data_IF_258952966263
#
_entry.id   IF_258952966263
#
_cell.length_a   1.000
_cell.length_b   1.000
_cell.length_c   1.000
_cell.angle_alpha   90.00
_cell.angle_beta   90.00
_cell.angle_gamma   90.00
#
_symmetry.space_group_name_H-M   'P 1'
#
loop_
_entity.id
_entity.type
_entity.pdbx_description
1 polymer ?
#
# COMPACT_ATOMS: atom_id res chain seq x y z
N UNK A 1 6.54 23.04 18.78
CA UNK A 1 7.07 21.68 18.82
C UNK A 1 6.83 20.87 17.73
N UNK A 2 7.64 19.97 18.18
CA UNK A 2 7.82 18.61 16.86
C UNK A 2 6.32 18.21 16.91
N UNK A 3 5.67 17.52 16.07
CA UNK A 3 5.12 17.03 15.42
C UNK A 3 4.81 15.54 16.61
N UNK A 4 3.96 14.82 16.43
CA UNK A 4 3.85 13.05 16.89
C UNK A 4 4.80 12.20 16.57
N UNK A 5 5.10 12.52 14.86
CA UNK A 5 6.21 11.89 14.43
C UNK A 5 7.28 12.99 13.57
N UNK A 6 8.47 12.98 14.04
CA UNK A 6 9.17 13.88 13.85
C UNK A 6 10.82 13.11 13.00
N UNK A 7 10.91 13.20 12.23
CA UNK A 7 12.40 12.87 11.45
C UNK A 7 12.95 14.16 10.95
N UNK A 8 14.79 14.44 10.99
CA UNK A 8 15.58 14.96 10.68
C UNK A 8 16.77 14.24 9.91
N UNK A 9 16.88 14.30 8.36
CA UNK A 9 17.89 14.09 7.66
C UNK A 9 18.44 12.53 8.01
N UNK A 10 17.13 11.61 7.90
CA UNK A 10 17.17 10.49 8.07
C UNK A 10 18.36 9.46 6.77
N UNK A 11 19.00 8.91 7.39
CA UNK A 11 19.89 8.20 6.25
C UNK A 11 19.93 6.73 6.64
N UNK A 12 19.71 5.77 5.66
CA UNK A 12 19.95 4.44 5.95
C UNK A 12 20.30 3.77 4.40
N UNK A 13 21.63 2.82 4.46
CA UNK A 13 22.18 2.01 3.12
C UNK A 13 21.84 0.97 3.74
N UNK A 14 21.77 -0.24 2.77
CA UNK A 14 21.89 -1.79 2.67
C UNK A 14 22.80 -1.93 1.26
N UNK A 15 24.29 -2.04 1.81
CA UNK A 15 25.36 -2.74 1.05
C UNK A 15 25.46 -1.33 -0.05
N UNK A 16 25.36 -1.25 -1.39
CA UNK A 16 25.19 0.00 -2.34
C UNK A 16 24.37 0.74 -2.51
N UNK A 17 23.11 0.22 -2.13
CA UNK A 17 21.57 1.01 -2.08
C UNK A 17 21.44 1.62 -0.92
N UNK A 18 21.56 3.15 -0.64
CA UNK A 18 20.91 4.18 -0.25
C UNK A 18 19.57 4.17 -0.36
N UNK A 19 18.32 3.36 0.38
CA UNK A 19 17.48 3.04 0.99
C UNK A 19 16.31 4.71 1.71
N UNK A 20 16.99 5.41 2.44
CA UNK A 20 16.96 6.67 2.80
C UNK A 20 18.32 7.80 2.77
N UNK A 21 17.54 9.08 1.97
CA UNK A 21 18.70 10.11 1.81
C UNK A 21 18.30 10.93 2.23
N UNK A 22 18.93 11.25 3.35
CA UNK A 22 18.49 12.58 3.69
C UNK A 22 16.35 12.57 4.24
N UNK A 23 16.07 11.72 4.30
CA UNK A 23 14.67 12.12 4.87
C UNK A 23 13.79 12.76 6.35
N UNK A 24 13.39 13.91 5.38
CA UNK A 24 12.38 14.70 6.39
C UNK A 24 11.37 14.89 6.82
N UNK A 25 10.52 14.18 8.20
CA UNK A 25 9.13 14.12 8.17
C UNK A 25 8.85 15.22 9.36
N UNK A 26 7.56 15.47 9.15
CA UNK A 26 6.95 16.15 10.41
C UNK A 26 5.50 16.28 10.54
N UNK A 27 4.61 15.15 11.23
CA UNK A 27 3.39 15.06 11.49
C UNK A 27 2.60 15.30 12.78
N UNK A 28 1.90 16.51 12.31
CA UNK A 28 1.13 16.95 13.59
C UNK A 28 0.45 15.50 14.68
N UNK A 29 0.01 15.97 15.73
CA UNK A 29 -0.96 15.03 16.44
C UNK A 29 -2.81 15.50 15.85
N UNK A 30 -2.87 13.80 15.76
CA UNK A 30 -4.42 13.62 15.11
C UNK A 30 -3.61 14.10 13.35
N UNK A 31 -3.51 13.63 13.37
CA UNK A 31 -3.51 13.74 11.71
C UNK A 31 -3.17 12.77 10.60
N UNK A 32 -3.63 12.74 9.81
CA UNK A 32 -2.57 11.06 8.59
C UNK A 32 -1.51 11.98 7.80
N UNK A 33 -0.24 11.32 7.67
CA UNK A 33 0.65 11.85 6.74
C UNK A 33 0.86 10.27 5.67
N UNK A 34 -0.04 10.30 4.13
CA UNK A 34 0.51 9.73 3.77
C UNK A 34 1.85 9.75 3.15
N UNK A 35 2.63 8.42 3.34
CA UNK A 35 4.08 8.50 2.04
C UNK A 35 3.83 7.65 0.87
N UNK A 36 3.83 8.46 0.09
CA UNK A 36 3.36 7.54 -1.53
C UNK A 36 5.10 7.31 -2.26
N UNK A 37 4.73 6.28 -2.60
CA UNK A 37 5.53 6.17 -3.62
C UNK A 37 5.90 4.85 -4.32
N UNK A 38 7.03 4.23 -5.31
CA UNK A 38 6.72 2.99 -5.88
C UNK A 38 7.51 2.04 -4.90
N UNK A 39 7.37 0.81 -5.44
CA UNK A 39 7.97 0.15 -4.60
C UNK A 39 9.59 0.21 -4.53
N UNK A 40 10.36 -0.05 -3.42
CA UNK A 40 11.79 0.12 -3.40
C UNK A 40 11.92 1.76 -3.13
N UNK A 41 11.06 2.48 -3.14
CA UNK A 41 11.73 3.87 -2.31
C UNK A 41 11.95 4.35 -1.37
N UNK A 42 11.66 3.11 -0.69
CA UNK A 42 12.04 3.47 0.81
C UNK A 42 11.02 3.60 1.85
N UNK A 43 10.16 3.23 1.42
CA UNK A 43 8.60 3.81 2.76
C UNK A 43 8.72 2.68 3.87
N UNK A 44 9.02 1.60 3.54
CA UNK A 44 8.86 0.33 4.66
C UNK A 44 10.13 0.48 5.20
N UNK A 45 10.96 1.20 4.46
CA UNK A 45 12.49 1.75 5.85
C UNK A 45 12.16 2.73 6.65
N UNK A 46 11.55 3.88 6.69
CA UNK A 46 11.25 5.10 7.23
C UNK A 46 10.22 4.35 8.00
N UNK A 47 9.16 3.53 8.01
CA UNK A 47 8.46 2.75 9.13
C UNK A 47 9.16 2.10 9.94
N UNK A 48 10.07 1.31 9.47
CA UNK A 48 11.06 0.32 10.41
C UNK A 48 12.30 1.22 11.09
N UNK A 49 12.77 2.37 10.44
CA UNK A 49 13.23 3.23 11.39
C UNK A 49 12.38 3.79 12.44
N UNK A 50 11.49 4.54 12.44
CA UNK A 50 10.56 5.25 13.07
C UNK A 50 10.04 4.27 14.11
N UNK A 51 9.75 2.89 13.91
CA UNK A 51 9.30 2.07 14.94
C UNK A 51 10.22 1.39 15.56
N UNK A 52 11.58 1.97 15.72
CA UNK A 52 12.67 1.10 16.19
C UNK A 52 13.05 -0.43 15.40
N UNK A 53 12.55 -1.18 14.27
CA UNK A 53 13.27 -2.08 14.07
C UNK A 53 14.21 -2.02 13.21
N UNK A 54 14.68 -0.72 12.62
CA UNK A 54 15.66 -0.65 12.07
C UNK A 54 16.98 0.62 12.32
N UNK A 55 17.46 0.47 12.88
CA UNK A 55 18.78 2.09 13.28
C UNK A 55 19.07 2.34 12.24
N UNK A 56 18.80 3.74 11.67
CA UNK A 56 18.91 4.95 11.25
C UNK A 56 21.35 4.72 10.76
N UNK A 57 21.56 4.89 9.59
CA UNK A 57 22.72 5.01 10.18
C UNK A 57 23.31 6.76 9.81
N UNK A 58 22.08 8.02 9.57
CA UNK A 58 22.56 9.24 10.20
C UNK A 58 20.95 9.56 10.54
N UNK A 59 20.75 11.39 11.16
CA UNK A 59 19.60 11.75 11.29
C UNK A 59 18.74 11.64 12.70
N UNK A 60 17.86 11.98 13.12
CA UNK A 60 16.81 12.06 14.46
C UNK A 60 15.83 11.46 14.33
N UNK A 61 15.16 10.86 15.15
CA UNK A 61 13.47 11.07 15.00
C UNK A 61 12.78 10.70 16.44
N UNK A 62 11.92 11.58 16.44
CA UNK A 62 11.03 11.21 17.47
C UNK A 62 9.57 10.68 16.92
N UNK A 63 9.15 10.22 18.32
CA UNK A 63 7.60 9.42 18.00
C UNK A 63 6.99 9.62 19.32
N UNK A 64 6.22 10.18 19.16
CA UNK A 64 5.12 10.53 20.33
C UNK A 64 5.99 11.44 21.62
N UNK A 65 6.64 11.74 21.46
CA UNK A 65 7.50 12.99 22.25
C UNK A 65 9.20 12.10 22.51
N UNK A 66 8.92 10.97 22.27
CA UNK A 66 10.26 9.96 22.81
C UNK A 66 11.28 10.02 21.53
N UNK A 67 12.71 9.97 21.78
CA UNK A 67 13.52 9.50 21.01
C UNK A 67 13.78 8.27 20.38
N UNK A 68 13.56 8.12 19.29
CA UNK A 68 13.64 6.53 18.70
C UNK A 68 15.21 5.84 19.13
N UNK A 69 16.07 6.36 18.90
CA UNK A 69 17.52 5.72 19.44
C UNK A 69 17.69 5.95 20.74
N UNK A 70 17.25 6.95 21.76
CA UNK A 70 17.71 7.00 23.04
C UNK A 70 16.58 5.49 23.73
N UNK A 71 15.32 5.45 23.39
CA UNK A 71 14.29 5.11 24.18
C UNK A 71 13.44 4.16 23.24
N UNK A 72 13.94 3.04 22.90
CA UNK A 72 12.82 2.25 21.98
C UNK A 72 12.01 1.43 22.88
N UNK A 73 12.61 1.17 23.55
CA UNK A 73 11.38 0.45 23.99
C UNK A 73 10.34 1.19 25.24
N UNK A 74 10.46 2.68 25.19
CA UNK A 74 9.30 3.75 25.48
C UNK A 74 8.60 3.92 24.25
N UNK A 75 9.04 3.91 22.78
CA UNK A 75 8.54 4.25 21.54
C UNK A 75 7.58 2.75 21.19
N UNK A 76 8.33 1.44 21.43
CA UNK A 76 7.58 0.51 21.30
C UNK A 76 6.14 0.93 21.72
N UNK A 77 5.74 1.32 23.28
CA UNK A 77 4.91 0.91 23.95
C UNK A 77 4.04 2.07 23.68
N UNK A 78 4.41 3.23 23.18
CA UNK A 78 3.81 4.06 22.77
C UNK A 78 2.89 4.08 21.19
N UNK A 79 3.36 3.06 20.25
CA UNK A 79 2.62 3.01 18.72
C UNK A 79 2.10 1.74 18.75
N UNK A 80 1.15 1.73 17.60
CA UNK A 80 1.03 0.76 17.01
C UNK A 80 1.56 0.46 16.02
N UNK A 81 1.79 -0.57 14.91
CA UNK A 81 2.16 -0.86 14.18
C UNK A 81 1.13 -2.12 12.94
N UNK A 82 0.93 -1.56 12.67
CA UNK A 82 0.11 -2.81 11.14
C UNK A 82 1.18 -3.42 9.79
N UNK A 83 1.96 -4.13 10.18
CA UNK A 83 3.16 -4.41 8.84
C UNK A 83 2.55 -4.83 7.77
N UNK A 84 3.28 -5.03 6.66
CA UNK A 84 3.11 -5.61 5.18
C UNK A 84 2.40 -7.22 5.40
N UNK A 85 3.08 -7.83 6.14
CA UNK A 85 2.30 -9.58 6.96
C UNK A 85 1.79 -9.29 8.04
N UNK A 86 0.61 -9.78 8.40
CA UNK A 86 -0.73 -10.03 9.47
C UNK A 86 0.30 -10.58 10.63
N UNK A 87 0.85 -10.12 12.01
CA UNK A 87 1.01 -10.44 13.15
C UNK A 87 0.46 -11.33 13.72
N UNK A 88 -0.62 -12.01 13.17
CA UNK A 88 -1.42 -12.93 13.48
C UNK A 88 -1.39 -14.48 13.85
N UNK A 89 -0.95 -14.94 14.84
CA UNK A 89 -1.25 -16.62 14.98
C UNK A 89 -2.21 -17.46 14.18
N UNK A 90 -2.08 -18.13 12.80
CA UNK A 90 -2.92 -18.42 12.35
C UNK A 90 -3.78 -19.91 13.20
N UNK A 91 -2.89 -20.62 14.71
CA UNK A 91 -3.74 -21.58 15.22
C UNK A 91 -4.54 -20.81 16.69
N UNK A 92 -4.14 -19.80 16.79
CA UNK A 92 -5.20 -19.25 17.77
C UNK A 92 -6.85 -18.37 17.13
N UNK A 93 -7.38 -18.39 17.95
CA UNK A 93 -9.12 -17.96 17.12
C UNK A 93 -8.83 -15.79 17.48
N UNK A 94 -9.39 -15.65 16.78
CA UNK A 94 -9.52 -14.21 16.13
C UNK A 94 -9.47 -13.54 17.59
N UNK A 95 -10.25 -13.94 18.70
CA UNK A 95 -10.46 -13.66 19.95
C UNK A 95 -9.36 -13.68 20.64
N UNK A 96 -8.78 -15.31 20.84
CA UNK A 96 -7.17 -15.62 21.70
C UNK A 96 -6.38 -14.58 21.06
N UNK A 97 -6.02 -14.14 19.69
CA UNK A 97 -5.32 -13.14 18.78
C UNK A 97 -4.83 -12.15 20.27
N UNK A 98 -6.08 -11.26 19.84
CA UNK A 98 -6.21 -10.12 20.89
C UNK A 98 -5.92 -9.86 21.80
N UNK A 99 -6.44 -11.01 22.59
CA UNK A 99 -6.04 -11.15 24.46
C UNK A 99 -4.98 -11.71 24.27
N UNK A 100 -3.91 -12.44 23.84
CA UNK A 100 -2.43 -12.63 23.90
C UNK A 100 -1.64 -11.11 23.80
N UNK A 101 -2.54 -10.16 22.25
CA UNK A 101 -1.58 -9.32 22.55
C UNK A 101 -1.91 -8.13 23.92
N UNK A 102 -2.85 -8.24 24.00
CA UNK A 102 -3.45 -7.12 25.42
C UNK A 102 -2.43 -7.48 26.73
N UNK A 103 -2.31 -8.73 26.64
CA UNK A 103 -0.95 -9.70 28.07
C UNK A 103 -0.08 -9.25 27.60
N UNK A 104 1.02 -9.27 26.14
CA UNK A 104 2.14 -9.08 25.87
C UNK A 104 2.28 -7.34 26.42
N UNK A 105 0.99 -6.39 26.27
CA UNK A 105 1.24 -5.20 26.39
C UNK A 105 0.95 -4.89 28.28
N UNK A 106 0.95 -6.14 28.49
CA UNK A 106 0.88 -5.88 30.55
C UNK A 106 -0.35 -5.90 30.57
N UNK A 107 -1.48 -5.53 30.00
CA UNK A 107 -3.19 -5.76 30.19
C UNK A 107 -3.82 -6.55 31.18
N UNK A 108 -4.73 -6.53 32.33
CA UNK A 108 -5.04 -7.46 32.72
C UNK A 108 -5.87 -8.59 31.87
N UNK A 109 -5.77 -9.48 32.53
CA UNK A 109 -6.55 -10.57 31.71
C UNK A 109 -7.95 -10.08 31.45
N UNK A 110 -8.91 -9.41 32.02
CA UNK A 110 -10.25 -8.57 32.26
C UNK A 110 -10.44 -7.94 31.18
N UNK A 111 -9.31 -7.05 31.40
CA UNK A 111 -9.21 -6.17 30.45
C UNK A 111 -8.84 -6.11 29.26
N UNK A 112 -8.41 -7.19 28.90
CA UNK A 112 -7.97 -7.80 27.59
C UNK A 112 -8.99 -8.46 26.81
N UNK A 113 -9.49 -8.99 27.88
CA UNK A 113 -11.36 -9.69 27.13
C UNK A 113 -12.04 -8.66 26.93
N UNK A 114 -12.42 -7.65 27.67
CA UNK A 114 -13.35 -6.74 27.46
C UNK A 114 -12.89 -5.84 26.23
N UNK A 115 -11.29 -5.84 25.82
CA UNK A 115 -10.76 -4.73 24.95
C UNK A 115 -10.55 -5.91 23.47
N UNK A 116 -10.54 -7.17 23.93
CA UNK A 116 -10.71 -8.20 22.46
C UNK A 116 -11.98 -7.63 21.97
N UNK A 117 -13.27 -7.80 22.62
CA UNK A 117 -14.51 -8.21 22.45
C UNK A 117 -14.86 -7.14 21.88
N UNK A 118 -14.66 -5.58 22.06
CA UNK A 118 -14.88 -4.27 21.54
C UNK A 118 -14.48 -4.43 20.21
N UNK A 119 -13.09 -4.59 20.16
CA UNK A 119 -12.07 -4.67 18.88
C UNK A 119 -12.90 -5.77 17.92
N UNK A 120 -13.33 -6.77 18.29
CA UNK A 120 -13.96 -7.93 17.18
C UNK A 120 -15.44 -7.14 16.84
N UNK A 121 -15.77 -6.41 17.76
CA UNK A 121 -17.31 -5.92 17.11
C UNK A 121 -17.25 -4.62 16.35
N UNK A 122 -15.76 -4.11 16.34
CA UNK A 122 -15.50 -2.84 15.77
C UNK A 122 -15.25 -2.87 14.21
N UNK A 123 -14.53 -4.18 14.01
CA UNK A 123 -13.87 -4.57 12.77
C UNK A 123 -14.46 -5.82 11.95
N UNK A 124 -15.92 -5.87 12.59
CA UNK A 124 -16.49 -6.69 11.82
C UNK A 124 -16.30 -8.39 11.77
N UNK A 125 -15.62 -8.55 13.41
CA UNK A 125 -15.06 -10.33 13.24
C UNK A 125 -16.21 -10.67 14.33
N UNK A 126 -17.03 -10.27 14.93
CA UNK A 126 -18.07 -11.27 16.09
C UNK A 126 -18.08 -12.26 15.82
N UNK A 127 -18.94 -12.46 14.94
CA UNK A 127 -19.41 -14.04 14.21
C UNK A 127 -18.23 -14.85 13.77
N UNK A 128 -16.98 -14.49 14.06
CA UNK A 128 -15.60 -15.51 13.63
C UNK A 128 -14.72 -15.41 14.50
N UNK A 129 -15.36 -14.71 16.04
CA UNK A 129 -14.52 -14.29 16.79
C UNK A 129 -13.82 -15.82 17.58
N UNK A 130 -14.58 -16.50 17.31
CA UNK A 130 -13.75 -18.43 17.95
C UNK A 130 -13.67 -19.05 17.11
N UNK A 131 -13.37 -18.75 15.84
CA UNK A 131 -12.73 -19.36 14.66
C UNK A 131 -11.65 -19.41 14.62
N UNK A 132 -10.19 -20.43 14.25
CA UNK A 132 -9.00 -20.13 14.29
C UNK A 132 -8.19 -18.87 12.76
N UNK A 133 -7.93 -18.12 13.58
CA UNK A 133 -7.58 -17.22 11.94
C UNK A 133 -7.11 -17.88 11.06
N UNK A 134 -6.58 -19.26 11.45
CA UNK A 134 -6.23 -20.01 9.60
C UNK A 134 -7.65 -20.00 8.96
N UNK A 135 -8.97 -19.90 9.41
CA UNK A 135 -9.25 -20.07 8.72
C UNK A 135 -10.61 -18.60 7.90
N UNK A 136 -9.48 -18.09 8.35
CA UNK A 136 -10.26 -16.30 8.17
C UNK A 136 -9.54 -16.25 6.72
N UNK A 137 -10.57 -15.68 6.00
CA UNK A 137 -10.32 -14.54 4.43
C UNK A 137 -8.91 -13.93 4.47
N UNK A 138 -8.83 -13.29 3.92
CA UNK A 138 -7.39 -12.70 3.85
C UNK A 138 -7.67 -11.31 4.21
N UNK A 139 -8.52 -10.88 3.83
CA UNK A 139 -9.52 -9.48 4.49
C UNK A 139 -9.91 -9.18 6.07
N UNK A 140 -10.23 -11.08 6.38
CA UNK A 140 -10.59 -10.91 7.70
C UNK A 140 -8.92 -11.07 8.79
N UNK A 141 -7.77 -11.57 8.16
CA UNK A 141 -6.52 -11.25 8.82
C UNK A 141 -6.00 -10.23 9.02
N UNK A 142 -6.65 -9.53 8.00
CA UNK A 142 -5.69 -7.97 8.04
C UNK A 142 -6.83 -7.38 9.04
N UNK A 143 -8.10 -7.48 8.74
CA UNK A 143 -9.11 -6.76 9.86
C UNK A 143 -8.44 -6.98 11.26
N UNK A 144 -8.07 -8.38 11.43
CA UNK A 144 -7.82 -8.75 12.91
C UNK A 144 -6.18 -8.56 13.39
N UNK A 145 -5.08 -7.83 12.03
CA UNK A 145 -4.25 -7.63 12.80
C UNK A 145 -4.27 -6.18 12.74
N UNK A 146 -5.10 -5.20 12.17
CA UNK A 146 -5.22 -3.90 12.53
C UNK A 146 -5.85 -3.70 13.90
N UNK A 147 -6.55 -4.55 13.72
CA UNK A 147 -7.45 -4.77 15.55
C UNK A 147 -6.53 -4.74 16.40
N UNK A 148 -5.15 -6.19 16.26
CA UNK A 148 -4.34 -6.08 17.15
C UNK A 148 -3.75 -5.02 17.76
N UNK A 149 -3.02 -4.45 16.80
CA UNK A 149 -2.14 -3.03 16.53
C UNK A 149 -3.12 -1.97 17.31
N UNK A 150 -4.32 -2.25 17.59
CA UNK A 150 -5.43 -1.03 18.44
C UNK A 150 -5.55 -1.55 19.84
N UNK A 151 -4.99 -2.86 20.30
CA UNK A 151 -5.56 -3.09 21.71
C UNK A 151 -5.06 -2.45 22.59
N UNK A 152 -4.03 -1.31 22.81
CA UNK A 152 -3.43 -0.52 23.62
C UNK A 152 -3.89 0.95 23.47
N UNK A 153 -4.78 1.12 22.16
CA UNK A 153 -4.84 2.14 21.95
C UNK A 153 -4.14 3.49 21.53
N UNK A 154 -3.16 3.14 20.44
CA UNK A 154 -2.11 3.67 20.68
C UNK A 154 -2.17 5.29 20.36
N UNK A 155 -1.51 6.38 20.23
CA UNK A 155 -1.40 7.66 20.57
C UNK A 155 -0.69 7.69 18.78
N UNK A 156 -0.16 7.14 18.53
CA UNK A 156 0.74 6.64 17.14
C UNK A 156 0.68 5.88 16.48
N UNK A 157 0.25 5.71 14.97
CA UNK A 157 -0.37 3.93 14.70
C UNK A 157 0.70 4.04 13.07
N UNK A 158 1.32 3.35 12.96
CA UNK A 158 2.21 2.84 11.52
C UNK A 158 1.26 1.97 10.71
N UNK A 159 1.27 2.16 9.94
CA UNK A 159 0.09 1.18 8.46
C UNK A 159 1.54 1.40 7.45
N UNK A 160 1.65 -0.38 7.30
CA UNK A 160 2.71 -0.01 5.92
C UNK A 160 2.14 -0.57 4.91
N UNK A 161 1.36 -0.34 4.06
CA UNK A 161 0.94 -0.43 2.55
C UNK A 161 -0.65 -2.05 3.47
N UNK A 162 -1.64 -1.34 4.15
CA UNK A 162 -2.13 -1.46 4.49
C UNK A 162 -3.50 -2.32 3.64
N UNK A 163 -3.77 -1.79 2.78
CA UNK A 163 -4.49 -2.43 1.60
C UNK A 163 -4.24 -3.04 0.72
N UNK A 164 -2.62 -3.42 0.17
CA UNK A 164 -2.46 -4.67 -0.77
C UNK A 164 -2.92 -5.94 -0.27
N UNK A 165 -3.32 -6.05 -1.46
CA UNK A 165 -4.09 -7.86 -1.81
C UNK A 165 -5.98 -7.69 -1.39
N UNK A 166 -5.96 -6.56 -0.85
CA UNK A 166 -7.64 -6.22 -0.83
C UNK A 166 -8.51 -5.95 -2.00
N UNK A 167 -9.71 -6.96 -1.69
CA UNK A 167 -10.74 -6.23 -2.75
C UNK A 167 -11.35 -4.63 -2.64
N UNK A 168 -11.97 -4.22 -3.19
CA UNK A 168 -12.39 -2.76 -3.13
C UNK A 168 -13.43 -3.04 -2.01
N UNK A 169 -14.29 -3.78 -1.64
CA UNK A 169 -15.32 -3.74 -1.03
C UNK A 169 -14.38 -3.46 0.85
N UNK A 170 -13.41 -4.85 0.90
CA UNK A 170 -12.92 -4.47 2.13
C UNK A 170 -11.71 -3.98 2.18
N UNK A 171 -11.36 -3.53 1.22
CA UNK A 171 -10.20 -1.55 1.02
C UNK A 171 -11.01 -0.33 1.64
N UNK A 172 -12.36 -0.29 1.19
CA UNK A 172 -13.42 0.57 1.38
C UNK A 172 -13.69 0.29 3.35
N UNK A 173 -14.01 -0.80 3.31
CA UNK A 173 -13.91 -0.67 4.94
C UNK A 173 -13.27 -0.49 5.72
N UNK A 174 -11.90 -1.07 5.48
CA UNK A 174 -10.94 -0.26 5.88
C UNK A 174 -10.49 0.81 6.35
N UNK A 175 -10.68 1.61 4.81
CA UNK A 175 -10.66 3.04 5.23
C UNK A 175 -11.61 3.77 6.39
N UNK A 176 -12.98 3.31 6.26
CA UNK A 176 -14.18 3.49 7.69
C UNK A 176 -13.10 3.49 8.74
N UNK A 177 -12.55 2.40 9.03
CA UNK A 177 -11.78 2.10 10.49
C UNK A 177 -10.82 3.16 10.66
N UNK A 178 -10.22 3.58 9.53
CA UNK A 178 -8.91 4.35 9.24
C UNK A 178 -9.94 5.70 9.68
N UNK A 179 -10.29 6.26 8.93
CA UNK A 179 -11.10 7.61 9.44
C UNK A 179 -11.57 8.07 11.02
N UNK A 180 -12.33 6.86 11.42
CA UNK A 180 -12.67 6.66 12.62
C UNK A 180 -11.76 6.98 13.62
N UNK A 181 -10.38 6.02 13.54
CA UNK A 181 -9.22 5.85 14.18
C UNK A 181 -8.64 7.48 13.84
N UNK A 182 -8.54 8.20 13.01
CA UNK A 182 -8.26 9.43 13.15
C UNK A 182 -9.01 10.57 13.83
N UNK A 183 -9.98 10.74 13.42
CA UNK A 183 -11.21 11.56 14.28
C UNK A 183 -11.40 11.24 15.66
N UNK A 184 -10.78 9.95 16.47
CA UNK A 184 -10.37 9.83 17.94
C UNK A 184 -9.20 10.26 18.05
N UNK A 185 -8.52 11.13 17.24
CA UNK A 185 -7.43 11.63 17.62
C UNK A 185 -5.97 10.64 17.91
N UNK A 186 -6.18 9.63 17.23
CA UNK A 186 -4.78 8.59 16.67
C UNK A 186 -4.18 9.44 15.13
N UNK A 187 -3.06 9.91 15.72
CA UNK A 187 -1.51 9.89 14.46
C UNK A 187 -1.47 8.85 13.86
N UNK A 188 -1.85 8.82 12.54
CA UNK A 188 -1.16 8.31 11.51
C UNK A 188 -0.06 8.05 10.56
N UNK A 189 0.75 7.46 10.11
CA UNK A 189 1.70 7.51 9.12
C UNK A 189 1.64 6.23 8.28
N UNK A 190 1.16 6.26 7.04
CA UNK A 190 0.69 5.70 5.91
C UNK A 190 1.65 5.03 4.93
N UNK A 191 1.90 4.23 4.50
CA UNK A 191 2.42 4.10 3.36
C UNK A 191 1.62 3.22 2.56
N UNK A 192 1.96 3.57 1.36
CA UNK A 192 1.29 3.77 0.11
C UNK A 192 1.61 3.51 -1.18
N UNK A 193 0.95 2.80 -1.83
CA UNK A 193 1.86 3.00 -3.27
C UNK A 193 0.30 2.95 -4.42
N UNK A 194 -0.60 3.10 -3.61
CA UNK A 194 -2.39 3.34 -4.20
C UNK A 194 -2.42 5.28 -3.98
N UNK A 195 -2.75 5.26 -4.93
CA UNK A 195 -3.12 7.32 -5.01
C UNK A 195 -4.67 7.41 -4.44
N UNK A 196 -5.79 6.58 -4.76
CA UNK A 196 -6.65 7.16 -4.57
C UNK A 196 -6.77 6.55 -2.52
N UNK A 197 -5.91 5.96 -2.12
CA UNK A 197 -5.62 5.90 -0.72
C UNK A 197 -4.61 6.90 0.27
N UNK A 198 -4.24 7.57 -0.71
CA UNK A 198 -3.17 8.71 0.12
C UNK A 198 -4.43 10.09 -0.31
N UNK A 199 -5.00 10.27 -1.59
CA UNK A 199 -6.28 10.91 -1.64
C UNK A 199 -7.46 10.93 -0.51
N UNK A 200 -7.79 10.12 -0.10
CA UNK A 200 -8.80 9.89 0.22
C UNK A 200 -8.61 9.87 2.21
N UNK A 201 -7.35 9.26 2.17
CA UNK A 201 -7.34 9.95 3.74
C UNK A 201 -6.40 10.83 4.22
N UNK A 202 -5.46 10.71 3.56
CA UNK A 202 -4.11 11.80 3.67
C UNK A 202 -4.80 13.20 4.05
N UNK A 203 -3.91 13.77 5.23
CA UNK A 203 -3.92 15.43 5.38
C UNK A 203 -2.98 16.29 4.64
N UNK A 204 -1.68 15.27 4.79
CA UNK A 204 -0.13 15.69 3.88
C UNK A 204 -0.28 14.32 3.05
N UNK A 205 0.35 14.88 2.48
CA UNK A 205 1.36 13.52 1.21
C UNK A 205 2.80 14.06 1.27
N UNK A 206 3.48 12.81 1.22
CA UNK A 206 4.75 12.99 1.19
C UNK A 206 5.51 12.25 0.12
N UNK A 207 5.58 12.59 -1.18
CA UNK A 207 5.81 11.81 -2.36
C UNK A 207 7.58 11.65 -2.29
N UNK A 208 7.47 9.62 -1.60
CA UNK A 208 9.03 9.60 -2.04
C UNK A 208 9.64 8.85 -2.82
N UNK A 209 10.64 8.87 -3.74
CA UNK A 209 11.68 8.24 -4.61
C UNK A 209 12.77 8.12 -4.39
N UNK A 210 13.89 7.04 -4.85
CA UNK A 210 15.09 6.63 -4.57
C UNK A 210 15.87 7.28 -2.96
N UNK A 211 14.54 7.32 -2.08
CA UNK A 211 14.89 7.54 -0.85
C UNK A 211 14.66 8.71 -0.51
N UNK A 212 14.41 9.88 -0.99
CA UNK A 212 14.09 11.16 -1.00
C UNK A 212 12.34 11.52 -0.73
N UNK A 213 12.35 12.66 -0.45
CA UNK A 213 11.16 13.63 -0.51
C UNK A 213 10.85 14.04 -1.38
N UNK A 214 10.45 14.07 -2.70
CA UNK A 214 10.52 14.46 -3.54
C UNK A 214 9.61 15.94 -4.43
N UNK A 215 8.31 15.51 -3.32
CA UNK A 215 7.15 16.68 -3.00
C UNK A 215 6.66 16.13 -1.89
N UNK A 216 6.07 17.29 -1.57
CA UNK A 216 4.80 17.29 0.00
C UNK A 216 3.64 18.30 0.11
N UNK A 217 2.73 18.04 0.31
CA UNK A 217 1.56 18.94 0.30
C UNK A 217 0.66 18.39 0.39
N UNK A 218 -0.62 18.78 0.50
CA UNK A 218 -2.37 18.44 0.53
C UNK A 218 -2.14 17.56 -0.54
N UNK A 219 -3.44 16.96 -1.21
CA UNK A 219 -3.60 16.41 -2.13
C UNK A 219 -4.07 17.31 -3.17
N UNK A 220 -4.74 18.58 -2.83
CA UNK A 220 -5.15 19.76 -3.60
C UNK A 220 -3.84 20.39 -4.14
N UNK A 221 -3.09 20.69 -3.28
CA UNK A 221 -1.73 21.67 -3.44
C UNK A 221 -1.04 20.31 -4.29
N UNK A 222 -0.76 19.30 -4.07
CA UNK A 222 -0.26 18.36 -4.94
C UNK A 222 -0.26 18.45 -6.88
N UNK A 223 -1.83 18.27 -6.90
CA UNK A 223 -3.24 18.25 -7.97
C UNK A 223 -2.27 19.71 -8.12
N UNK A 224 -2.62 21.07 -8.12
CA UNK A 224 -2.20 22.09 -8.34
C UNK A 224 -0.97 22.27 -9.12
N UNK A 225 0.14 21.97 -8.60
CA UNK A 225 1.75 21.65 -9.38
C UNK A 225 1.56 21.23 -10.90
N UNK A 226 0.37 20.27 -11.15
CA UNK A 226 0.53 19.40 -12.18
C UNK A 226 -0.10 20.46 -13.80
N UNK A 227 -0.37 21.67 -13.25
CA UNK A 227 -0.95 22.04 -14.87
C UNK A 227 -2.57 22.80 -14.26
N UNK A 228 -3.37 22.28 -13.21
CA UNK A 228 -4.56 22.58 -13.35
C UNK A 228 -5.62 22.04 -14.01
N UNK A 229 -6.85 22.33 -13.76
CA UNK A 229 -8.29 21.84 -14.50
C UNK A 229 -7.51 21.96 -15.96
N UNK A 230 -8.27 21.11 -16.74
CA UNK A 230 -8.27 20.66 -18.28
C UNK A 230 -9.35 20.41 -18.40
N UNK A 231 -9.85 21.06 -20.19
CA UNK A 231 -10.73 21.10 -20.68
C UNK A 231 -10.29 19.99 -21.98
N UNK A 232 -10.92 18.80 -21.59
CA UNK A 232 -11.05 17.70 -22.73
C UNK A 232 -12.26 17.88 -23.58
N UNK A 233 -11.94 17.46 -25.04
CA UNK A 233 -12.87 17.64 -25.92
C UNK A 233 -12.58 16.07 -26.90
N UNK A 234 -14.05 15.45 -27.40
CA UNK A 234 -13.81 14.51 -28.00
C UNK A 234 -14.83 14.69 -29.46
N UNK A 235 -14.41 15.12 -30.35
CA UNK A 235 -14.85 15.87 -31.64
C UNK A 235 -15.96 14.47 -32.37
N UNK A 236 -16.38 14.64 -32.91
CA UNK A 236 -17.53 13.40 -33.87
C UNK A 236 -16.60 13.18 -35.10
N UNK A 237 -16.13 14.18 -35.72
CA UNK A 237 -15.61 13.72 -36.87
C UNK A 237 -14.37 14.42 -36.89
N UNK A 238 -12.97 13.74 -37.39
CA UNK A 238 -11.73 14.47 -37.35
C UNK A 238 -11.52 15.66 -38.54
N UNK A 239 -12.00 15.86 -39.02
CA UNK A 239 -12.27 17.40 -39.61
C UNK A 239 -12.44 18.23 -38.72
N UNK A 240 -13.38 18.05 -37.40
CA UNK A 240 -13.51 19.24 -36.73
C UNK A 240 -12.18 19.41 -35.63
N UNK A 241 -11.50 18.32 -35.38
CA UNK A 241 -10.07 18.73 -34.70
C UNK A 241 -9.38 20.28 -34.93
N UNK A 242 -9.29 20.67 -36.34
CA UNK A 242 -8.81 22.07 -36.34
C UNK A 242 -9.37 23.43 -35.77
N UNK A 243 -11.06 23.24 -36.10
CA UNK A 243 -11.60 24.12 -35.55
C UNK A 243 -11.48 24.21 -33.86
N UNK A 244 -12.11 23.05 -33.35
CA UNK A 244 -11.53 22.57 -31.70
C UNK A 244 -10.61 22.93 -31.48
N UNK A 245 -9.28 22.82 -31.54
CA UNK A 245 -7.99 23.29 -31.34
C UNK A 245 -8.29 24.63 -31.27
N UNK A 246 -8.40 25.31 -32.29
CA UNK A 246 -8.47 26.85 -32.61
C UNK A 246 -9.54 27.75 -31.52
N UNK A 247 -10.32 26.89 -30.98
CA UNK A 247 -11.48 27.38 -29.94
C UNK A 247 -11.17 26.73 -28.89
N UNK A 248 -10.27 26.16 -28.54
CA UNK A 248 -10.10 25.54 -26.82
C UNK A 248 -8.84 26.68 -26.50
N UNK A 249 -8.00 26.60 -27.81
CA UNK A 249 -6.83 27.65 -27.49
C UNK A 249 -7.45 29.23 -27.55
N UNK A 250 -8.32 29.59 -27.30
CA UNK A 250 -9.12 30.80 -26.60
C UNK A 250 -9.36 31.07 -25.52
N UNK A 251 -9.45 29.95 -25.01
CA UNK A 251 -9.69 29.58 -23.53
C UNK A 251 -8.75 28.77 -23.12
N UNK A 252 -7.39 28.47 -23.03
CA UNK A 252 -6.44 27.51 -22.58
C UNK A 252 -5.41 28.87 -22.15
N UNK A 253 -4.59 28.26 -20.73
CA UNK A 253 -3.52 28.65 -20.64
C UNK A 253 -2.39 28.52 -20.80
N UNK A 254 -2.10 27.75 -22.16
CA UNK A 254 -0.76 26.08 -22.56
C UNK A 254 -1.30 26.28 -23.37
N UNK A 255 -0.18 25.08 -23.81
CA UNK A 255 -0.32 24.41 -24.99
C UNK A 255 -1.64 23.56 -24.99
N UNK A 256 -2.11 23.23 -25.88
CA UNK A 256 -3.03 21.84 -25.98
C UNK A 256 -2.24 20.51 -26.41
N UNK A 257 -2.97 19.76 -26.21
CA UNK A 257 -2.50 18.43 -26.41
C UNK A 257 -3.72 17.43 -27.61
N UNK A 258 -3.37 17.43 -28.62
CA UNK A 258 -4.19 17.11 -29.93
C UNK A 258 -4.12 15.43 -30.20
N UNK A 259 -4.49 14.59 -30.28
CA UNK A 259 -5.11 13.08 -30.39
C UNK A 259 -5.62 12.95 -31.24
N UNK A 260 -4.92 12.71 -32.55
CA UNK A 260 -5.94 11.98 -33.54
C UNK A 260 -6.86 11.30 -34.10
N UNK A 261 -6.24 10.31 -33.24
CA UNK A 261 -6.64 8.72 -33.01
C UNK A 261 -8.02 8.47 -32.51
N UNK A 262 -7.28 9.30 -31.17
CA UNK A 262 -9.23 9.25 -30.20
C UNK A 262 -10.09 10.58 -30.37
N UNK A 263 -9.54 11.17 -31.10
CA UNK A 263 -10.09 12.68 -31.77
C UNK A 263 -10.48 13.33 -30.96
N UNK A 264 -9.45 13.22 -29.61
CA UNK A 264 -9.69 14.06 -28.14
C UNK A 264 -8.60 15.54 -28.14
N UNK A 265 -9.09 16.06 -27.71
CA UNK A 265 -7.99 17.47 -27.46
C UNK A 265 -8.18 17.85 -25.91
N UNK A 266 -7.38 18.19 -25.47
CA UNK A 266 -6.54 18.79 -23.60
C UNK A 266 -6.56 20.04 -24.13
N UNK A 267 -6.77 20.55 -23.30
CA UNK A 267 -5.88 22.58 -23.18
C UNK A 267 -6.24 22.41 -21.68
N UNK A 268 -4.95 23.19 -20.95
CA UNK A 268 -4.93 23.55 -19.45
C UNK A 268 -5.58 24.50 -19.25
N UNK A 269 -7.16 24.81 -18.50
CA UNK A 269 -7.74 26.06 -18.36
C UNK A 269 -7.66 26.42 -17.02
N UNK A 270 -8.31 27.65 -16.88
CA UNK A 270 -8.77 28.10 -15.16
C UNK A 270 -10.29 28.84 -15.35
N UNK A 271 -11.07 28.40 -14.86
CA UNK A 271 -12.32 28.85 -15.08
C UNK A 271 -13.62 27.90 -14.33
N UNK A 272 -13.00 26.57 -13.74
CA UNK A 272 -14.06 25.75 -13.44
C UNK A 272 -15.20 25.45 -14.63
N UNK A 273 -16.47 24.94 -13.89
CA UNK A 273 -17.74 24.33 -14.91
C UNK A 273 -18.09 25.49 -15.83
N UNK A 274 -18.24 27.17 -15.15
CA UNK A 274 -18.37 28.43 -16.39
C UNK A 274 -17.83 28.31 -17.65
N UNK A 275 -16.42 28.14 -17.27
CA UNK A 275 -15.53 27.82 -19.03
C UNK A 275 -16.30 26.93 -19.41
N UNK A 276 -16.46 25.84 -19.26
CA UNK A 276 -16.55 24.69 -19.84
C UNK A 276 -18.04 24.59 -20.34
N UNK A 277 -18.85 25.75 -19.97
CA UNK A 277 -20.19 26.19 -20.70
C UNK A 277 -20.27 27.09 -21.84
N UNK A 278 -19.09 27.75 -22.15
CA UNK A 278 -18.62 29.07 -22.42
C UNK A 278 -17.48 28.54 -24.07
N UNK A 279 -17.11 27.29 -23.74
CA UNK A 279 -16.57 26.16 -24.52
C UNK A 279 -17.33 25.82 -25.56
N UNK A 280 -18.53 24.93 -24.30
CA UNK A 280 -19.62 24.17 -25.35
C UNK A 280 -20.02 25.29 -26.54
N UNK A 281 -20.60 26.16 -25.99
CA UNK A 281 -20.92 27.63 -26.81
C UNK A 281 -20.12 27.98 -27.92
N UNK A 282 -19.46 28.30 -27.55
CA UNK A 282 -18.01 28.11 -28.93
C UNK A 282 -18.26 27.26 -30.13
N UNK A 283 -17.70 25.99 -29.61
CA UNK A 283 -18.14 25.12 -30.35
C UNK A 283 -19.04 24.79 -30.83
N UNK A 284 -20.29 24.62 -30.20
CA UNK A 284 -21.99 24.67 -30.91
C UNK A 284 -22.07 26.04 -32.33
N UNK A 285 -21.15 27.36 -32.19
CA UNK A 285 -21.18 28.19 -33.17
C UNK A 285 -20.25 28.00 -34.08
N UNK A 286 -19.49 27.60 -34.08
CA UNK A 286 -19.10 27.17 -35.04
C UNK A 286 -18.95 25.89 -36.01
N UNK A 287 -20.01 25.38 -35.25
CA UNK A 287 -20.58 23.76 -35.97
C UNK A 287 -19.61 22.41 -35.76
N UNK A 288 -18.85 22.31 -34.25
CA UNK A 288 -18.25 21.21 -34.10
C UNK A 288 -19.02 20.57 -33.38
N UNK A 289 -19.90 19.15 -33.73
CA UNK A 289 -20.18 18.43 -33.29
C UNK A 289 -19.23 17.64 -31.99
N UNK A 290 -20.12 17.58 -31.10
CA UNK A 290 -18.88 16.99 -29.67
C UNK A 290 -19.65 15.62 -29.81
N UNK A 291 -18.35 14.44 -29.22
CA UNK A 291 -19.26 13.14 -28.40
C UNK A 291 -19.05 12.89 -26.65
N UNK A 292 -18.10 13.77 -27.09
CA UNK A 292 -17.64 13.81 -25.34
C UNK A 292 -17.51 15.47 -24.57
N UNK A 293 -17.46 16.20 -23.85
CA UNK A 293 -16.75 16.96 -22.97
C UNK A 293 -16.67 17.20 -22.29
N UNK A 294 -15.54 17.36 -21.15
CA UNK A 294 -15.84 17.62 -19.35
C UNK A 294 -14.39 18.43 -19.07
N UNK A 295 -14.56 18.57 -17.73
CA UNK A 295 -13.57 19.55 -17.18
C UNK A 295 -12.95 18.39 -16.10
N UNK A 296 -11.61 17.91 -16.40
CA UNK A 296 -10.85 17.10 -15.52
C UNK A 296 -10.06 17.77 -14.71
N UNK A 297 -9.99 17.20 -13.50
CA UNK A 297 -8.84 17.97 -12.34
C UNK A 297 -8.16 17.20 -12.75
N UNK A 298 -6.31 17.71 -12.13
CA UNK A 298 -5.63 16.69 -12.36
C UNK A 298 -5.70 15.85 -10.99
N UNK A 299 -5.25 14.32 -11.37
CA UNK A 299 -5.23 13.49 -10.26
C UNK A 299 -3.66 13.21 -9.76
N UNK A 300 -4.05 12.55 -8.45
CA UNK A 300 -2.71 11.89 -7.77
C UNK A 300 -1.49 11.74 -8.95
N UNK A 301 -2.23 10.50 -9.99
CA UNK A 301 -1.66 9.65 -11.11
C UNK A 301 -0.12 11.01 -12.09
N UNK A 302 -1.48 11.65 -12.42
CA UNK A 302 -0.86 12.65 -12.79
C UNK A 302 0.19 13.15 -12.47
N UNK A 303 0.42 13.79 -10.98
CA UNK A 303 1.16 14.14 -10.53
C UNK A 303 2.72 13.20 -10.32
N UNK A 304 2.02 12.37 -9.76
CA UNK A 304 3.03 11.30 -9.45
C UNK A 304 4.23 10.90 -11.12
N UNK A 305 3.44 10.77 -11.75
CA UNK A 305 4.18 10.42 -13.50
C UNK A 305 4.67 12.07 -13.65
N UNK A 306 5.08 13.19 -13.52
CA UNK A 306 5.22 14.26 -13.85
C UNK A 306 6.49 14.39 -12.84
N UNK A 307 6.01 14.02 -11.79
CA UNK A 307 6.96 14.19 -10.74
C UNK A 307 8.40 12.81 -10.81
N UNK A 308 7.93 11.71 -11.35
CA UNK A 308 8.49 10.55 -11.08
C UNK A 308 8.97 10.04 -12.55
N UNK A 309 8.72 10.68 -13.94
CA UNK A 309 8.57 9.91 -15.14
C UNK A 309 8.16 8.42 -15.37
N UNK A 310 7.68 8.12 -14.25
CA UNK A 310 6.82 6.56 -13.70
C UNK A 310 5.73 6.67 -13.86
N UNK A 311 4.72 5.78 -14.35
CA UNK A 311 3.36 5.58 -14.33
C UNK A 311 3.25 5.05 -12.90
N UNK A 312 2.45 5.37 -11.96
CA UNK A 312 2.05 4.62 -10.64
C UNK A 312 1.54 3.11 -11.16
N UNK A 313 1.81 1.93 -10.52
CA UNK A 313 1.92 0.90 -10.86
C UNK A 313 0.05 1.03 -10.36
N UNK A 314 -0.60 1.03 -11.65
CA UNK A 314 -1.78 1.06 -11.57
C UNK A 314 -1.93 -0.62 -11.06
N UNK A 315 -3.13 -0.92 -10.09
CA UNK A 315 -3.46 -2.41 -9.32
C UNK A 315 -4.25 -2.75 -11.25
N UNK A 316 -3.07 -3.62 -11.85
CA UNK A 316 -3.94 -4.39 -12.56
C UNK A 316 -4.36 -5.72 -11.70
N UNK A 317 -5.48 -5.63 -11.04
CA UNK A 317 -6.05 -6.64 -10.49
C UNK A 317 -7.93 -6.69 -11.50
N UNK A 318 -7.86 -6.79 -12.87
CA UNK A 318 -9.22 -7.14 -13.14
C UNK A 318 -8.86 -8.01 -14.28
N UNK A 319 -9.24 -9.53 -13.82
CA UNK A 319 -9.19 -10.42 -14.59
C UNK A 319 -8.65 -11.40 -14.92
N UNK A 320 -8.35 -12.12 -14.03
CA UNK A 320 -8.11 -13.88 -14.27
C UNK A 320 -9.44 -14.56 -14.65
N UNK A 321 -9.65 -14.47 -15.79
CA UNK A 321 -10.75 -14.88 -16.00
C UNK A 321 -11.11 -15.20 -17.55
N UNK A 322 -10.15 -16.17 -18.53
CA UNK A 322 -10.32 -15.83 -19.67
C UNK A 322 -9.51 -17.05 -20.54
N UNK A 323 -10.01 -17.97 -20.86
CA UNK A 323 -9.38 -19.43 -21.13
C UNK A 323 -9.00 -19.29 -22.69
N UNK A 324 -7.94 -20.16 -22.30
CA UNK A 324 -6.71 -20.21 -23.17
C UNK A 324 -7.52 -20.82 -25.09
N UNK A 325 -6.31 -19.96 -25.71
CA UNK A 325 -7.19 -20.59 -27.03
C UNK A 325 -5.77 -20.97 -27.39
N UNK A 326 -5.42 -22.05 -28.03
CA UNK A 326 -4.13 -22.58 -28.44
C UNK A 326 -4.27 -22.20 -30.06
N UNK A 327 -3.20 -21.22 -30.50
CA UNK A 327 -2.66 -20.93 -31.53
C UNK A 327 -1.49 -22.21 -32.35
N UNK A 328 -2.36 -22.60 -32.46
CA UNK A 328 -1.24 -24.16 -33.63
C UNK A 328 -0.61 -22.99 -35.07
N UNK A 329 1.01 -22.82 -34.62
CA UNK A 329 1.76 -22.32 -35.64
C UNK A 329 2.13 -23.52 -36.14
N UNK A 330 2.03 -23.44 -37.41
CA UNK A 330 2.26 -24.56 -38.89
C UNK A 330 3.86 -24.24 -39.02
N UNK A 331 5.19 -24.76 -38.93
CA UNK A 331 6.22 -24.44 -39.76
C UNK A 331 6.53 -25.66 -40.74
N UNK A 332 6.38 -25.79 -41.70
CA UNK A 332 6.33 -27.08 -42.78
C UNK A 332 8.03 -27.00 -43.12
N UNK A 333 8.44 -27.66 -43.37
CA UNK A 333 9.66 -28.39 -44.52
C UNK A 333 10.21 -29.23 -43.87
N UNK A 334 10.61 -30.22 -45.11
CA UNK A 334 11.42 -30.76 -45.52
C UNK A 334 12.40 -32.03 -45.09
N UNK A 335 12.41 -33.18 -45.51
CA UNK A 335 13.52 -34.25 -46.08
C UNK A 335 14.85 -34.32 -45.23
N UNK A 336 14.78 -35.97 -44.48
CA UNK A 336 15.28 -36.87 -45.69
C UNK A 336 15.80 -37.58 -44.23
N UNK A 337 15.28 -38.91 -45.20
CA UNK A 337 16.12 -40.62 -45.25
C UNK A 337 16.38 -41.47 -44.12
N UNK A 338 15.46 -42.47 -43.50
CA UNK A 338 16.40 -43.56 -43.54
C UNK A 338 17.28 -44.34 -42.49
N UNK A 339 16.96 -45.23 -41.62
CA UNK A 339 17.78 -46.27 -40.75
C UNK A 339 16.98 -47.41 -40.17
N UNK A 340 16.44 -47.84 -40.58
CA UNK A 340 16.36 -49.30 -39.89
C UNK A 340 17.16 -49.98 -38.40
N UNK A 341 16.22 -50.79 -37.58
CA UNK A 341 16.70 -51.78 -36.66
C UNK A 341 16.71 -51.46 -35.38
N UNK A 342 15.59 -52.20 -34.71
CA UNK A 342 15.51 -53.40 -34.27
C UNK A 342 15.44 -53.60 -32.97
N UNK A 343 14.09 -54.45 -32.26
CA UNK A 343 13.74 -55.52 -31.19
C UNK A 343 15.13 -55.64 -30.20
N UNK A 344 14.62 -55.44 -28.58
CA UNK A 344 14.21 -56.58 -28.66
C UNK A 344 13.58 -55.83 -26.89
N UNK A 345 12.71 -56.33 -26.49
CA UNK A 345 12.23 -57.22 -24.98
C UNK A 345 13.23 -57.01 -23.54
N UNK A 346 12.36 -56.97 -22.47
CA UNK A 346 13.10 -57.52 -21.43
C UNK A 346 12.32 -56.93 -20.23
N UNK A 347 11.44 -56.63 -19.52
CA UNK A 347 11.10 -57.50 -18.11
C UNK A 347 11.77 -56.93 -17.06
N UNK A 348 11.05 -56.95 -16.25
CA UNK A 348 11.01 -57.50 -14.74
C UNK A 348 11.62 -56.20 -13.40
N UNK A 349 10.92 -55.47 -12.55
CA UNK A 349 11.17 -55.23 -11.17
C UNK A 349 12.01 -55.81 -10.07
N UNK A 350 11.68 -55.94 -8.79
CA UNK A 350 11.68 -54.48 -8.11
C UNK A 350 12.73 -55.23 -7.13
N UNK A 351 12.90 -54.44 -5.75
CA UNK A 351 13.91 -54.46 -4.61
C UNK A 351 14.44 -53.31 -4.36
N UNK A 352 13.74 -53.01 -2.76
CA UNK A 352 14.41 -53.39 -1.33
C UNK A 352 15.07 -51.74 -0.80
N UNK A 353 14.54 -51.26 -0.09
CA UNK A 353 14.60 -51.28 1.40
C UNK A 353 15.94 -50.98 1.85
N UNK A 354 15.79 -49.33 2.69
CA UNK A 354 16.22 -49.41 4.11
C UNK A 354 17.59 -48.85 4.02
N UNK A 355 18.18 -48.29 5.24
CA UNK A 355 17.81 -48.87 6.39
C UNK A 355 17.30 -47.21 7.19
N UNK A 356 16.87 -47.67 8.28
CA UNK A 356 16.92 -46.69 9.67
C UNK A 356 18.29 -46.35 10.29
N UNK A 357 18.74 -45.22 11.09
CA UNK A 357 20.02 -45.13 11.97
C UNK A 357 19.04 -44.64 13.46
N UNK A 358 19.07 -45.32 14.16
CA UNK A 358 18.22 -45.27 15.75
C UNK A 358 19.69 -44.21 16.43
N UNK A 359 19.62 -43.47 17.19
CA UNK A 359 20.65 -42.79 17.72
C UNK A 359 20.17 -43.00 19.32
N UNK A 360 20.54 -43.31 20.10
CA UNK A 360 20.33 -43.79 21.57
C UNK A 360 20.49 -42.54 22.97
N UNK A 361 19.40 -43.10 23.89
CA UNK A 361 19.41 -42.07 25.05
C UNK A 361 20.48 -42.39 26.24
N UNK A 362 20.47 -41.84 26.76
CA UNK A 362 21.76 -41.82 28.06
C UNK A 362 21.07 -40.24 28.52
N UNK A 363 20.60 -40.00 29.92
CA UNK A 363 21.17 -41.00 31.02
C UNK A 363 21.54 -40.78 32.23
N UNK A 364 21.34 -40.25 33.26
CA UNK A 364 21.96 -39.51 34.72
C UNK A 364 22.25 -38.36 34.77
N UNK A 365 21.52 -37.79 35.69
CA UNK A 365 21.35 -38.31 37.09
C UNK A 365 21.14 -36.96 37.97
N UNK A 366 20.13 -37.25 39.11
CA UNK A 366 20.01 -35.63 39.66
C UNK A 366 21.11 -35.98 41.31
N UNK A 367 21.26 -35.13 41.75
CA UNK A 367 21.57 -35.19 43.00
C UNK A 367 20.19 -34.35 43.89
N UNK A 368 20.25 -34.33 44.77
CA UNK A 368 19.55 -33.86 45.51
C UNK A 368 20.23 -32.98 46.78
N UNK A 369 20.68 -32.22 46.79
CA UNK A 369 20.81 -31.94 48.85
C UNK A 369 19.78 -31.03 49.32
N UNK A 370 19.20 -31.03 50.68
CA UNK A 370 19.12 -30.19 51.62
C UNK A 370 20.22 -29.77 52.39
N UNK A 371 19.47 -28.47 53.12
CA UNK A 371 20.03 -28.10 54.43
C UNK A 371 19.91 -26.56 54.25
N UNK A 372 19.54 -25.37 54.60
CA UNK A 372 19.19 -25.23 55.70
C UNK A 372 19.44 -24.07 56.84
N UNK A 373 18.73 -22.88 57.27
CA UNK A 373 18.99 -22.32 58.04
C UNK A 373 19.33 -20.97 57.90
N UNK A 374 18.87 -20.04 58.14
CA UNK A 374 18.62 -18.66 59.21
C UNK A 374 17.74 -17.51 58.34
#
# INVERSE_FOLDING_TARGET
>A
MPGAIYAEGLVKTFGDVRALDGVDLDVPEGTVLGMLGPNGAGKTTAVRVLTTLLRPDRGKAVVAGIDVLAQPDEVRRSIGLSGQFAAVDEYLTGRENLIMVGQLYQMSGRDAKRRAAELLERFHLGDAADRTAKTYSGGMRRRLDLAAALVVSPPVMFMDEPTTGLDPRNRQALWDVIQELVAGGTTLLLTTQYLEEADRLAHDICVVDHGKVIARGTSDQLKARTGGERVEVVVHAPEHLTVADEVLRGFGKGEGTVEPHTRKLTIPVTGGAKLLAEVIRELDMRGVEIDDIGLRRPTLDDVFISLTGHAAEAAEENGAGGKGSVGRQKRGGKDGKEGKGGRDAGVAGPGEAGPAARVAEAGAGVPTDKEGVK
#
